data_IF_347525513814
#
_entry.id   IF_347525513814
#
_cell.length_a   1.000
_cell.length_b   1.000
_cell.length_c   1.000
_cell.angle_alpha   90.00
_cell.angle_beta   90.00
_cell.angle_gamma   90.00
#
_symmetry.space_group_name_H-M   'P 1'
#
loop_
_entity.id
_entity.type
_entity.pdbx_description
1 polymer ?
#
# COMPACT_ATOMS: atom_id res chain seq x y z
N UNK A 1 19.57 -1.33 2.57
CA UNK A 1 19.07 -0.12 3.29
C UNK A 1 20.01 1.08 4.10
N UNK A 2 20.96 1.09 3.80
CA UNK A 2 22.43 1.73 4.66
C UNK A 2 21.84 3.59 3.97
N UNK A 3 21.11 3.53 2.86
CA UNK A 3 20.97 5.01 2.57
C UNK A 3 19.77 5.04 2.44
N UNK A 4 18.56 4.43 3.26
CA UNK A 4 17.52 4.39 3.40
C UNK A 4 16.75 4.64 4.76
N UNK A 5 15.59 5.38 4.68
CA UNK A 5 14.96 5.82 5.62
C UNK A 5 13.17 5.35 5.70
N UNK A 6 12.77 5.08 6.80
CA UNK A 6 11.64 5.15 6.77
C UNK A 6 10.88 5.50 7.48
N UNK A 7 9.20 6.25 7.69
CA UNK A 7 8.54 7.15 8.40
C UNK A 7 8.03 6.28 9.72
N UNK A 8 8.46 7.57 10.79
CA UNK A 8 7.96 6.71 12.20
C UNK A 8 6.95 7.75 13.03
N UNK A 9 6.20 7.50 12.21
CA UNK A 9 5.35 8.91 12.81
C UNK A 9 3.77 8.38 12.48
N UNK A 10 2.59 8.34 13.63
CA UNK A 10 1.16 8.10 13.69
C UNK A 10 -0.26 8.68 12.19
N UNK A 11 0.75 9.73 11.60
CA UNK A 11 -0.19 10.57 10.55
C UNK A 11 0.92 9.88 9.68
N UNK A 12 0.97 11.73 9.09
CA UNK A 12 1.51 11.63 7.34
C UNK A 12 2.70 12.72 7.84
N UNK A 13 4.53 12.79 7.54
CA UNK A 13 5.41 13.84 7.81
C UNK A 13 4.94 14.99 6.33
N UNK A 14 5.01 15.87 6.29
CA UNK A 14 5.13 16.86 5.01
C UNK A 14 7.16 16.54 5.11
N UNK A 15 6.81 16.36 3.21
CA UNK A 15 8.21 16.89 2.50
C UNK A 15 8.39 18.26 1.97
N UNK A 16 9.57 18.80 2.55
CA UNK A 16 9.71 20.21 2.35
C UNK A 16 10.48 20.34 1.26
N UNK A 17 10.11 21.68 0.37
CA UNK A 17 11.31 21.95 -0.77
C UNK A 17 12.65 22.29 0.11
N UNK A 18 12.50 22.34 1.35
CA UNK A 18 13.79 23.50 1.72
C UNK A 18 14.28 23.13 3.13
N UNK A 19 15.54 22.80 3.64
CA UNK A 19 15.52 22.72 5.60
C UNK A 19 14.92 23.62 6.36
N UNK A 20 13.47 23.61 5.94
CA UNK A 20 12.73 24.82 7.13
C UNK A 20 11.32 24.50 7.28
N UNK A 21 10.59 24.48 7.98
CA UNK A 21 9.01 24.14 8.44
C UNK A 21 8.13 25.31 7.90
N UNK A 22 8.60 26.21 7.81
CA UNK A 22 7.95 27.28 6.69
C UNK A 22 8.32 27.11 5.16
N UNK A 23 8.96 26.33 4.45
CA UNK A 23 9.12 26.23 2.92
C UNK A 23 7.88 25.17 2.53
N UNK A 24 7.67 25.13 1.23
CA UNK A 24 6.78 24.86 0.76
C UNK A 24 6.58 22.95 0.76
N UNK A 25 5.39 22.94 0.50
CA UNK A 25 5.40 21.27 1.05
C UNK A 25 5.07 20.55 -0.63
N UNK A 26 5.56 20.39 -1.04
CA UNK A 26 6.30 18.80 -2.00
C UNK A 26 5.52 17.60 -2.38
N UNK A 27 5.34 17.58 -1.26
CA UNK A 27 4.99 16.02 -0.83
C UNK A 27 4.39 15.59 0.57
N UNK A 28 4.23 13.99 0.79
CA UNK A 28 3.80 13.48 1.66
C UNK A 28 4.34 12.05 1.91
N UNK A 29 5.04 11.54 3.38
CA UNK A 29 5.28 10.70 3.48
C UNK A 29 4.70 9.81 4.48
N UNK A 30 3.82 8.57 4.08
CA UNK A 30 2.51 7.87 5.19
C UNK A 30 3.64 6.91 6.07
N UNK A 31 2.90 6.36 7.43
CA UNK A 31 3.55 5.72 8.38
C UNK A 31 4.31 4.83 7.56
N UNK A 32 5.34 4.28 7.89
CA UNK A 32 5.78 3.16 7.50
C UNK A 32 6.77 3.19 6.26
N UNK A 33 6.09 3.97 5.56
CA UNK A 33 6.63 4.36 3.95
C UNK A 33 8.42 4.61 3.92
N UNK A 34 8.90 4.16 2.97
CA UNK A 34 10.23 4.25 3.16
C UNK A 34 10.92 5.48 1.75
N UNK A 35 12.06 5.92 2.00
CA UNK A 35 12.77 6.76 1.47
C UNK A 35 13.97 6.75 1.44
N UNK A 36 14.63 7.03 -0.22
CA UNK A 36 16.08 6.74 -0.10
C UNK A 36 16.65 8.43 0.49
N UNK A 37 17.65 8.47 1.04
CA UNK A 37 18.23 9.72 1.71
C UNK A 37 19.54 10.14 0.91
N UNK A 38 19.43 11.04 0.46
CA UNK A 38 20.76 11.34 -0.72
C UNK A 38 21.55 12.23 -0.05
N UNK A 39 21.31 12.72 1.34
CA UNK A 39 22.21 13.82 1.91
C UNK A 39 21.48 13.43 3.64
N UNK A 40 21.87 12.86 4.50
CA UNK A 40 21.78 13.38 5.86
C UNK A 40 22.22 14.75 6.47
N UNK A 41 21.26 15.40 6.99
CA UNK A 41 22.07 16.61 7.98
C UNK A 41 21.84 16.23 8.99
N UNK A 42 21.75 17.55 10.17
CA UNK A 42 21.91 17.38 11.36
C UNK A 42 20.43 16.94 11.88
N UNK A 43 19.64 17.76 11.56
CA UNK A 43 18.19 18.23 11.94
C UNK A 43 17.14 17.28 10.44
N UNK A 44 17.54 17.94 9.28
CA UNK A 44 17.19 17.38 7.58
C UNK A 44 17.66 16.62 7.46
N UNK A 45 17.20 16.04 6.56
CA UNK A 45 17.92 14.84 5.49
C UNK A 45 16.93 15.15 3.86
N UNK A 46 17.89 15.43 3.03
CA UNK A 46 17.30 15.17 1.57
C UNK A 46 16.56 13.74 0.90
N UNK A 47 15.65 13.30 0.71
CA UNK A 47 15.83 12.51 0.26
C UNK A 47 14.93 12.62 -1.29
N UNK A 48 14.88 11.23 -2.03
CA UNK A 48 14.18 10.84 -2.74
C UNK A 48 13.11 9.94 -2.41
N UNK A 49 12.16 10.05 -3.58
CA UNK A 49 11.49 8.69 -3.23
C UNK A 49 10.58 8.86 -4.57
N UNK A 50 9.82 8.18 -5.55
CA UNK A 50 8.67 8.38 -6.64
C UNK A 50 8.66 9.49 -7.24
N UNK A 51 9.72 9.99 -7.47
CA UNK A 51 10.11 11.17 -8.30
C UNK A 51 9.83 12.62 -7.34
N UNK A 52 9.54 12.16 -5.89
CA UNK A 52 9.62 13.88 -5.21
C UNK A 52 10.82 13.59 -4.56
N UNK A 53 11.31 14.78 -4.55
CA UNK A 53 12.43 15.13 -4.07
C UNK A 53 12.36 16.46 -2.76
N UNK A 54 12.81 16.42 -1.92
CA UNK A 54 12.39 17.37 -0.73
C UNK A 54 13.55 16.94 0.44
N UNK A 55 13.22 17.70 1.45
CA UNK A 55 13.31 17.52 3.53
C UNK A 55 12.75 17.25 4.13
N UNK A 56 12.89 16.11 5.15
CA UNK A 56 12.17 15.58 6.00
C UNK A 56 13.04 15.81 7.57
N UNK A 57 12.40 16.42 8.07
CA UNK A 57 13.31 16.20 9.58
C UNK A 57 13.62 14.81 10.40
N UNK A 58 15.05 14.79 10.51
CA UNK A 58 15.23 13.38 11.49
C UNK A 58 14.96 12.90 12.32
N UNK A 59 13.89 13.61 12.91
CA UNK A 59 13.32 13.35 14.26
C UNK A 59 11.45 12.05 13.92
N UNK A 60 11.28 11.97 12.88
CA UNK A 60 9.99 11.75 11.93
C UNK A 60 10.57 10.46 11.34
N UNK A 61 12.23 9.97 11.29
CA UNK A 61 12.64 9.21 10.29
C UNK A 61 13.40 8.17 11.15
N UNK A 62 13.16 6.99 10.92
CA UNK A 62 14.46 5.60 11.38
C UNK A 62 15.11 5.40 10.06
N UNK A 63 16.53 4.72 10.12
CA UNK A 63 17.31 4.75 9.34
C UNK A 63 18.02 3.98 9.15
N UNK A 64 17.96 2.98 8.19
CA UNK A 64 19.05 1.73 7.90
C UNK A 64 18.55 0.25 8.58
N UNK A 65 18.71 -0.54 8.97
CA UNK A 65 18.05 -2.06 9.35
C UNK A 65 17.15 -1.19 10.50
N UNK A 66 17.08 -0.36 11.19
CA UNK A 66 15.88 -0.04 11.55
C UNK A 66 14.61 0.31 10.90
N UNK A 67 14.83 0.77 10.01
CA UNK A 67 14.21 1.51 8.70
C UNK A 67 13.57 0.06 8.10
N UNK A 68 14.38 -0.52 7.64
CA UNK A 68 13.86 -2.01 7.16
C UNK A 68 12.70 -2.52 8.28
N UNK A 69 13.16 -2.67 9.22
CA UNK A 69 11.91 -3.67 10.00
C UNK A 69 10.81 -2.71 10.68
N UNK A 70 11.13 -1.51 10.59
CA UNK A 70 9.66 -0.70 10.87
C UNK A 70 9.08 -0.98 9.66
N UNK A 71 9.63 -0.65 8.44
CA UNK A 71 8.57 -1.03 7.18
C UNK A 71 7.79 -2.72 6.82
N UNK A 72 9.10 -3.28 7.26
CA UNK A 72 8.72 -4.49 6.97
C UNK A 72 7.14 -4.82 8.14
N UNK A 73 7.07 -4.26 9.10
CA UNK A 73 5.91 -4.61 10.18
C UNK A 73 5.13 -3.76 10.01
N UNK A 74 4.79 -2.08 8.94
CA UNK A 74 3.72 -1.40 8.82
C UNK A 74 3.50 -1.91 7.57
N UNK A 75 4.23 -2.33 6.32
CA UNK A 75 3.59 -1.87 4.57
C UNK A 75 4.00 -3.26 4.67
N UNK A 76 4.81 -4.52 5.17
CA UNK A 76 5.41 -5.40 4.51
C UNK A 76 6.01 -5.30 3.89
N UNK A 77 6.98 -6.27 2.87
CA UNK A 77 7.85 -6.61 2.06
C UNK A 77 6.94 -7.51 1.48
N UNK A 78 6.57 -6.90 -0.40
CA UNK A 78 6.62 -7.71 -1.34
C UNK A 78 7.30 -9.07 -1.93
N UNK A 79 6.49 -10.18 -1.65
CA UNK A 79 7.31 -11.21 -2.26
C UNK A 79 6.65 -12.01 -3.57
N UNK A 80 7.20 -12.28 -4.71
CA UNK A 80 6.77 -13.03 -5.66
C UNK A 80 6.96 -14.28 -5.66
N UNK A 81 6.20 -15.35 -5.91
CA UNK A 81 5.92 -16.32 -5.64
C UNK A 81 6.87 -17.02 -7.17
N UNK A 82 7.76 -17.85 -6.65
CA UNK A 82 8.35 -18.56 -8.23
C UNK A 82 8.11 -20.01 -8.29
N UNK A 83 7.01 -20.48 -7.58
CA UNK A 83 7.02 -21.79 -7.71
C UNK A 83 5.74 -22.13 -8.86
N UNK A 84 5.36 -23.22 -9.34
CA UNK A 84 4.06 -23.30 -9.57
C UNK A 84 3.21 -23.34 -8.64
N UNK A 85 3.60 -23.44 -7.40
CA UNK A 85 2.81 -24.34 -6.22
C UNK A 85 3.54 -24.51 -5.28
N UNK A 86 2.96 -22.68 -4.64
CA UNK A 86 3.52 -23.10 -3.18
C UNK A 86 2.89 -23.26 -1.93
N UNK A 87 3.21 -23.94 -0.97
CA UNK A 87 2.77 -24.33 -0.04
C UNK A 87 2.70 -23.48 0.91
N UNK A 88 1.58 -23.00 1.41
CA UNK A 88 1.50 -22.37 2.66
C UNK A 88 1.56 -23.08 3.74
N UNK A 89 1.67 -22.69 5.48
CA UNK A 89 2.03 -23.20 6.38
C UNK A 89 2.05 -22.39 7.53
N UNK A 90 0.94 -23.22 8.65
CA UNK A 90 1.21 -22.89 10.08
C UNK A 90 2.44 -22.14 10.82
N UNK A 91 2.85 -23.04 10.49
CA UNK A 91 4.04 -23.02 11.50
C UNK A 91 5.74 -22.64 10.27
N UNK A 92 6.76 -22.13 10.81
CA UNK A 92 8.57 -22.26 10.00
C UNK A 92 8.63 -23.27 9.78
N UNK A 93 7.87 -24.86 9.32
CA UNK A 93 8.42 -25.89 9.62
C UNK A 93 7.95 -26.89 8.04
N UNK A 94 8.60 -27.64 7.60
CA UNK A 94 7.89 -28.77 6.50
C UNK A 94 6.91 -29.51 7.01
N UNK A 95 7.53 -29.59 8.30
CA UNK A 95 6.49 -30.69 9.67
C UNK A 95 5.30 -30.35 9.50
N UNK A 96 4.70 -28.75 9.70
CA UNK A 96 3.83 -27.82 9.98
C UNK A 96 2.58 -28.16 9.29
N UNK A 97 1.29 -28.08 9.49
CA UNK A 97 0.19 -28.21 8.76
C UNK A 97 0.37 -27.26 7.32
N UNK A 98 -0.20 -27.51 6.37
CA UNK A 98 -0.55 -27.12 5.13
C UNK A 98 -1.80 -26.41 4.90
N UNK A 99 -1.81 -24.63 5.26
CA UNK A 99 -3.14 -23.90 5.67
C UNK A 99 -3.65 -23.73 3.98
N UNK A 100 -2.96 -23.59 2.75
CA UNK A 100 -3.05 -23.34 1.44
C UNK A 100 -1.80 -23.19 0.92
N UNK A 101 -1.99 -22.87 -0.50
CA UNK A 101 -1.01 -23.08 -1.75
C UNK A 101 -1.24 -21.37 -2.30
N UNK A 102 -0.14 -21.01 -2.86
CA UNK A 102 -0.16 -19.63 -3.49
C UNK A 102 0.60 -20.39 -5.06
N UNK A 103 -0.37 -19.54 -5.87
CA UNK A 103 0.59 -20.28 -7.51
C UNK A 103 1.50 -19.22 -7.50
N UNK A 104 2.56 -19.29 -9.04
CA UNK A 104 3.45 -18.77 -9.45
C UNK A 104 2.68 -17.16 -10.24
N UNK A 105 4.02 -16.55 -9.55
CA UNK A 105 3.81 -14.87 -9.85
C UNK A 105 2.75 -14.36 -9.00
N UNK A 106 2.33 -15.32 -8.19
CA UNK A 106 0.83 -14.38 -6.73
C UNK A 106 1.89 -13.66 -6.15
N UNK A 107 1.60 -12.23 -5.63
CA UNK A 107 2.20 -11.59 -4.80
C UNK A 107 2.20 -11.71 -2.93
N UNK A 108 2.43 -11.74 -1.90
CA UNK A 108 2.38 -12.30 -1.27
C UNK A 108 3.50 -10.81 -0.05
N UNK A 109 2.20 -10.58 0.98
CA UNK A 109 3.56 -9.62 1.79
C UNK A 109 3.91 -9.80 3.24
N UNK A 110 5.47 -9.96 3.06
CA UNK A 110 6.20 -10.29 3.87
C UNK A 110 6.28 -9.79 5.41
N UNK A 111 5.81 -10.20 6.81
CA UNK A 111 6.08 -9.22 7.51
C UNK A 111 7.07 -9.32 8.88
N UNK A 112 7.78 -10.90 8.48
CA UNK A 112 8.55 -11.24 9.38
C UNK A 112 9.45 -12.42 8.45
N UNK A 113 10.78 -12.55 9.12
CA UNK A 113 11.67 -14.02 8.41
C UNK A 113 11.97 -14.95 9.71
N UNK A 114 11.96 -16.02 9.38
CA UNK A 114 12.37 -17.17 10.67
C UNK A 114 12.99 -18.30 9.69
N UNK A 115 14.30 -17.90 9.96
CA UNK A 115 15.24 -18.71 9.57
C UNK A 115 15.30 -19.00 8.27
N UNK A 116 15.00 -20.00 7.30
CA UNK A 116 14.31 -20.00 5.75
C UNK A 116 13.29 -19.55 5.19
N UNK A 117 12.28 -19.03 5.84
CA UNK A 117 11.05 -19.17 6.15
C UNK A 117 10.57 -17.82 6.09
N UNK A 118 9.36 -17.46 5.57
CA UNK A 118 9.12 -15.82 5.45
C UNK A 118 7.26 -15.60 5.90
N UNK A 119 7.22 -14.82 7.33
CA UNK A 119 5.93 -15.28 7.37
C UNK A 119 5.30 -14.08 6.62
N UNK A 120 3.92 -14.65 6.48
CA UNK A 120 3.14 -13.87 5.62
C UNK A 120 1.63 -13.85 6.36
N UNK A 121 0.88 -12.77 5.46
CA UNK A 121 -0.32 -13.14 6.03
C UNK A 121 -1.50 -13.56 4.91
N UNK A 122 -1.97 -14.93 5.31
CA UNK A 122 -3.14 -15.73 4.90
C UNK A 122 -4.25 -15.82 5.09
N UNK A 123 -5.33 -15.56 4.58
CA UNK A 123 -6.78 -15.57 4.79
C UNK A 123 -7.00 -14.80 6.30
N UNK A 124 -6.24 -13.50 6.73
CA UNK A 124 -6.37 -12.86 8.52
C UNK A 124 -5.73 -13.82 9.15
N UNK A 125 -4.67 -14.89 8.92
CA UNK A 125 -3.87 -15.22 9.98
C UNK A 125 -2.43 -15.17 9.62
N UNK A 126 -1.77 -15.12 10.21
CA UNK A 126 -0.14 -15.86 10.30
C UNK A 126 -0.07 -16.97 9.42
N UNK A 127 1.04 -16.61 8.77
CA UNK A 127 1.33 -17.88 7.74
C UNK A 127 2.49 -18.14 7.38
N UNK A 128 3.41 -18.95 6.58
CA UNK A 128 4.98 -19.26 6.18
C UNK A 128 4.98 -19.84 4.82
N UNK A 129 5.82 -19.50 5.30
CA UNK A 129 6.06 -19.58 3.01
C UNK A 129 7.62 -19.68 3.07
N UNK A 130 8.14 -21.03 2.34
CA UNK A 130 9.66 -20.93 2.23
C UNK A 130 10.75 -19.98 1.41
N UNK A 131 11.53 -19.55 1.75
CA UNK A 131 11.82 -18.18 1.15
C UNK A 131 12.59 -18.16 -0.27
N UNK A 132 13.12 -19.82 -0.23
CA UNK A 132 13.91 -19.56 -1.40
C UNK A 132 12.52 -19.92 -2.70
N UNK A 133 11.35 -20.11 -2.44
CA UNK A 133 10.43 -19.94 -3.54
C UNK A 133 9.69 -18.89 -3.70
N UNK A 134 10.46 -17.73 -3.08
CA UNK A 134 9.68 -16.14 -3.25
C UNK A 134 11.04 -14.89 -3.14
N UNK A 135 10.77 -14.39 -4.77
CA UNK A 135 11.51 -13.56 -4.39
C UNK A 135 11.24 -12.07 -4.04
N UNK A 136 11.74 -11.44 -3.40
CA UNK A 136 11.65 -10.23 -2.62
C UNK A 136 11.58 -8.88 -3.86
N UNK A 137 10.38 -8.42 -4.00
CA UNK A 137 10.53 -7.07 -4.82
C UNK A 137 11.21 -6.38 -4.64
N UNK A 138 11.69 -5.28 -4.84
CA UNK A 138 12.30 -4.01 -4.71
C UNK A 138 11.66 -2.68 -4.50
N UNK A 139 10.22 -2.81 -5.22
CA UNK A 139 9.28 -1.74 -5.42
C UNK A 139 8.67 -1.93 -4.05
N UNK A 140 9.32 -0.65 -2.91
CA UNK A 140 8.79 -0.11 -2.03
C UNK A 140 7.86 1.24 -1.52
N UNK A 141 6.75 1.07 -1.17
CA UNK A 141 6.03 1.96 -0.86
C UNK A 141 6.89 3.25 -0.31
N UNK A 142 6.83 3.98 -0.73
CA UNK A 142 7.60 5.70 -1.02
C UNK A 142 6.89 6.76 -0.78
N UNK A 143 7.40 8.32 -0.90
CA UNK A 143 6.46 9.42 -0.91
C UNK A 143 5.11 9.46 -2.31
N UNK A 144 5.00 10.22 -1.41
CA UNK A 144 3.16 10.43 -1.97
C UNK A 144 2.99 11.78 -2.53
N UNK A 145 3.31 12.37 -3.93
CA UNK A 145 3.16 13.78 -4.32
C UNK A 145 2.04 14.22 -3.79
N UNK A 146 2.37 15.99 -3.64
CA UNK A 146 1.29 16.65 -3.15
C UNK A 146 0.21 16.96 -3.93
N UNK A 147 0.43 16.48 -4.90
CA UNK A 147 -0.78 16.83 -6.25
C UNK A 147 -1.83 15.43 -6.21
N UNK A 148 -0.66 13.91 -6.17
CA UNK A 148 -1.34 12.96 -5.84
C UNK A 148 -2.20 12.67 -4.14
N UNK A 149 -1.83 12.95 -3.46
CA UNK A 149 -2.45 13.39 -1.81
C UNK A 149 -3.53 14.04 -2.31
N UNK A 150 -3.62 15.36 -2.75
CA UNK A 150 -4.68 15.72 -2.71
C UNK A 150 -5.87 15.56 -3.58
N UNK A 151 -5.41 14.71 -4.56
CA UNK A 151 -6.57 14.01 -5.26
C UNK A 151 -6.90 12.91 -4.65
N UNK A 152 -6.20 12.15 -3.81
CA UNK A 152 -6.72 10.67 -3.17
C UNK A 152 -7.39 11.73 -2.02
N UNK A 153 -7.47 12.61 -1.37
CA UNK A 153 -8.21 12.84 0.10
C UNK A 153 -9.75 13.94 -0.93
N UNK A 154 -9.44 14.15 -2.21
CA UNK A 154 -10.45 14.82 -2.75
C UNK A 154 -11.51 13.33 -3.39
N UNK A 155 -11.21 12.86 -3.71
CA UNK A 155 -12.19 11.31 -3.76
C UNK A 155 -12.39 11.03 -2.27
N UNK A 156 -12.01 10.75 -1.33
CA UNK A 156 -12.11 10.88 -0.04
C UNK A 156 -13.28 11.39 0.04
N UNK A 157 -13.03 12.80 -0.34
CA UNK A 157 -14.29 13.50 0.26
C UNK A 157 -15.22 13.63 -0.52
N UNK A 158 -15.44 13.49 -1.61
CA UNK A 158 -16.31 13.23 -2.57
C UNK A 158 -17.37 12.06 -2.20
N UNK A 159 -16.59 10.70 -1.65
CA UNK A 159 -17.28 9.51 -1.82
C UNK A 159 -18.31 9.63 -0.04
N UNK A 160 -17.36 10.56 1.35
CA UNK A 160 -17.89 10.84 1.99
C UNK A 160 -19.11 11.88 2.28
N UNK A 161 -19.23 12.93 1.14
CA UNK A 161 -19.80 13.75 0.91
C UNK A 161 -21.59 12.97 -0.07
N UNK A 162 -21.43 11.94 -0.86
CA UNK A 162 -22.24 10.86 -1.51
C UNK A 162 -22.72 10.89 -0.43
N UNK A 163 -22.27 10.18 0.83
CA UNK A 163 -22.63 9.34 2.26
C UNK A 163 -23.39 10.27 2.72
N UNK A 164 -23.06 11.28 2.92
CA UNK A 164 -24.23 12.28 3.65
C UNK A 164 -25.22 13.22 3.24
N UNK A 165 -25.52 13.70 1.99
CA UNK A 165 -26.42 13.35 0.94
C UNK A 165 -27.30 12.45 0.72
N UNK A 166 -27.27 11.38 1.36
CA UNK A 166 -28.37 9.87 1.09
C UNK A 166 -28.99 10.15 2.06
N UNK A 167 -29.92 11.58 2.50
CA UNK A 167 -30.95 11.04 3.30
C UNK A 167 -31.98 10.46 2.41
N UNK A 168 -32.29 9.65 2.82
CA UNK A 168 -34.02 8.76 2.02
C UNK A 168 -33.58 8.23 0.44
N UNK A 169 -32.52 7.50 0.01
CA UNK A 169 -32.18 6.99 -0.71
C UNK A 169 -32.33 5.43 -0.43
N UNK A 170 -33.26 4.19 -1.11
CA UNK A 170 -33.03 2.89 -0.87
C UNK A 170 -31.75 2.11 -0.85
N UNK A 171 -31.46 1.20 0.51
CA UNK A 171 -30.39 0.63 0.16
C UNK A 171 -30.47 -0.74 -0.77
N UNK A 172 -29.87 -0.13 -1.93
CA UNK A 172 -29.47 -1.28 -2.76
C UNK A 172 -28.81 -2.52 -2.26
N UNK A 173 -29.49 -3.65 -1.72
CA UNK A 173 -28.48 -4.12 -1.24
C UNK A 173 -27.89 -5.42 -2.21
N UNK A 174 -27.03 -4.90 -2.81
CA UNK A 174 -26.06 -5.65 -3.72
C UNK A 174 -25.39 -7.28 -3.07
N UNK A 175 -25.87 -8.02 -4.04
CA UNK A 175 -25.54 -9.44 -3.27
C UNK A 175 -23.88 -9.50 -3.66
N UNK A 176 -23.34 -10.75 -3.22
CA UNK A 176 -22.09 -11.06 -3.62
C UNK A 176 -21.55 -11.38 -5.20
N UNK A 177 -22.62 -11.70 -5.81
CA UNK A 177 -22.05 -11.59 -6.83
C UNK A 177 -22.40 -10.26 -7.88
N UNK A 178 -23.15 -9.36 -7.49
CA UNK A 178 -23.43 -7.97 -7.99
C UNK A 178 -21.74 -7.08 -7.82
N UNK A 179 -21.30 -7.50 -6.44
CA UNK A 179 -19.98 -7.18 -5.83
C UNK A 179 -19.05 -7.87 -7.13
N UNK A 180 -18.87 -9.33 -7.10
CA UNK A 180 -17.64 -9.55 -8.11
C UNK A 180 -17.72 -9.46 -9.20
N UNK A 181 -18.72 -8.80 -9.89
CA UNK A 181 -19.34 -8.95 -10.95
C UNK A 181 -18.85 -6.96 -11.34
N UNK A 182 -19.36 -6.31 -10.47
CA UNK A 182 -18.43 -4.82 -10.49
C UNK A 182 -16.88 -4.87 -10.80
N UNK A 183 -16.66 -5.44 -9.51
CA UNK A 183 -15.04 -5.95 -9.76
C UNK A 183 -14.51 -5.92 -10.83
N UNK A 184 -15.01 -7.17 -11.51
CA UNK A 184 -14.30 -7.89 -12.40
C UNK A 184 -14.51 -6.38 -13.75
N UNK A 185 -15.60 -5.69 -14.03
CA UNK A 185 -15.48 -4.76 -14.80
C UNK A 185 -14.48 -3.82 -14.13
N UNK A 186 -14.28 -3.14 -13.43
CA UNK A 186 -13.13 -2.49 -12.96
C UNK A 186 -12.11 -2.67 -13.34
N UNK A 187 -11.93 -4.40 -13.19
CA UNK A 187 -10.51 -4.87 -13.53
C UNK A 187 -10.55 -4.88 -15.00
N UNK A 188 -11.84 -4.96 -15.70
CA UNK A 188 -11.56 -5.19 -17.14
C UNK A 188 -11.31 -3.67 -17.64
N UNK A 189 -11.79 -2.87 -17.05
CA UNK A 189 -11.54 -1.47 -17.72
C UNK A 189 -10.51 -0.81 -17.57
N UNK A 190 -9.98 -0.93 -15.90
CA UNK A 190 -8.94 -0.28 -15.63
C UNK A 190 -7.71 -1.06 -14.83
N UNK A 191 -7.67 -2.09 -15.46
CA UNK A 191 -6.81 -3.54 -14.85
C UNK A 191 -5.42 -2.92 -15.23
N UNK A 192 -4.83 -1.73 -15.84
CA UNK A 192 -3.66 -1.15 -16.30
C UNK A 192 -3.20 0.36 -15.29
N UNK A 193 -4.35 0.48 -15.07
CA UNK A 193 -4.34 2.32 -14.14
C UNK A 193 -4.00 1.68 -12.25
N UNK A 194 -3.84 2.55 -11.69
CA UNK A 194 -3.78 2.72 -11.01
C UNK A 194 -4.67 2.64 -9.84
N UNK A 195 -4.19 2.58 -8.34
CA UNK A 195 -6.17 2.28 -7.62
C UNK A 195 -6.80 3.34 -7.53
N UNK A 196 -6.38 4.85 -7.57
CA UNK A 196 -7.01 6.09 -8.18
C UNK A 196 -7.38 5.47 -9.40
N UNK A 197 -7.26 5.26 -10.12
CA UNK A 197 -8.03 5.25 -11.67
C UNK A 197 -8.65 3.92 -11.71
N UNK A 198 -8.45 3.18 -11.01
CA UNK A 198 -10.05 1.75 -10.40
C UNK A 198 -10.86 2.49 -9.90
N UNK A 199 -10.58 3.03 -9.13
CA UNK A 199 -11.88 3.66 -7.71
C UNK A 199 -12.63 4.53 -8.73
N UNK A 200 -12.07 5.33 -9.52
CA UNK A 200 -12.81 6.47 -10.46
C UNK A 200 -13.57 5.77 -11.23
N UNK A 201 -12.63 4.80 -11.95
CA UNK A 201 -14.34 4.16 -13.25
C UNK A 201 -14.86 3.55 -12.65
N UNK A 202 -15.06 2.52 -11.12
CA UNK A 202 -15.55 2.11 -10.41
C UNK A 202 -17.28 3.42 -9.67
N UNK A 203 -16.57 4.52 -9.68
CA UNK A 203 -17.77 5.74 -9.31
C UNK A 203 -18.35 5.77 -10.51
N UNK A 204 -17.71 5.50 -12.04
CA UNK A 204 -18.54 6.07 -12.50
C UNK A 204 -20.07 4.95 -13.33
N UNK A 205 -19.17 4.15 -12.97
CA UNK A 205 -20.25 2.70 -13.55
C UNK A 205 -21.39 2.64 -12.44
N UNK A 206 -20.69 2.75 -11.12
CA UNK A 206 -22.03 2.42 -10.35
C UNK A 206 -23.07 4.03 -10.19
N UNK A 207 -22.81 5.37 -10.70
CA UNK A 207 -23.33 6.43 -10.93
C UNK A 207 -24.06 6.49 -12.49
N UNK A 208 -23.60 5.95 -13.12
CA UNK A 208 -24.26 5.25 -14.85
C UNK A 208 -25.55 4.41 -14.48
N UNK A 209 -25.17 3.59 -13.14
CA UNK A 209 -26.26 2.36 -12.93
C UNK A 209 -27.62 2.88 -12.16
N UNK A 210 -27.43 4.16 -11.47
CA UNK A 210 -28.34 4.71 -10.47
C UNK A 210 -29.10 5.44 -11.46
N UNK A 211 -28.43 5.98 -12.73
CA UNK A 211 -29.51 6.96 -13.30
C UNK A 211 -30.42 6.41 -14.02
N UNK A 212 -30.11 4.84 -14.51
CA UNK A 212 -31.24 3.72 -15.36
C UNK A 212 -32.19 3.58 -14.83
N UNK A 213 -31.94 3.42 -13.63
CA UNK A 213 -33.13 2.88 -12.59
C UNK A 213 -34.43 3.73 -12.07
N UNK A 214 -34.29 5.35 -12.86
CA UNK A 214 -35.00 6.06 -12.76
C UNK A 214 -36.26 6.19 -13.41
N UNK A 215 -36.81 5.65 -14.24
CA UNK A 215 -36.94 5.70 -15.45
C UNK A 215 -38.61 4.79 -15.06
#
# INVERSE_FOLDING_TARGET
WSTMAAANVEGYVNIRSEENADSEIVGVLMPGYAVTVTEKGDEWSKISSNGVEGYIKNEYLVFGEEAKAHYRNMCGITGVVQADSLRVREAASTDSAQVGTLTQNGEVSIFGEEADWYQIQYSGSSAYVHGDYVTLSEELKGAVSMEEYQASQACAASSAAAASTAGSASVISADSNDVAMLAALIECEAGGESYTGMVAVGAVVVNLSLIHISE
#
